data_IF_697158725540
#
_entry.id   IF_697158725540
#
_cell.length_a   1.000
_cell.length_b   1.000
_cell.length_c   1.000
_cell.angle_alpha   90.00
_cell.angle_beta   90.00
_cell.angle_gamma   90.00
#
_symmetry.space_group_name_H-M   'P 1'
#
loop_
_entity.id
_entity.type
_entity.pdbx_description
1 polymer ?
#
# COMPACT_ATOMS: atom_id res chain seq x y z
N UNK A 1 -13.74 -5.94 -4.09
CA UNK A 1 -13.47 -4.76 -2.89
C UNK A 1 -12.23 -4.18 -3.04
N UNK A 2 -11.95 -2.81 -3.58
CA UNK A 2 -10.91 -2.10 -4.23
C UNK A 2 -10.63 -1.44 -2.49
N UNK A 3 -9.08 -1.21 -2.69
CA UNK A 3 -8.24 -0.71 -1.91
C UNK A 3 -7.29 0.58 -1.90
N UNK A 4 -6.98 1.16 -1.13
CA UNK A 4 -5.77 2.28 -1.68
C UNK A 4 -4.81 2.02 -0.26
N UNK A 5 -3.58 1.45 -0.49
CA UNK A 5 -2.56 1.58 -0.14
C UNK A 5 -1.30 2.69 -0.33
N UNK A 6 -1.07 3.42 0.87
CA UNK A 6 0.00 4.32 0.69
C UNK A 6 1.33 4.13 1.75
N UNK A 7 2.40 4.27 1.00
CA UNK A 7 3.73 3.92 1.73
C UNK A 7 4.24 5.16 1.63
N UNK A 8 4.60 5.81 2.94
CA UNK A 8 5.10 7.10 3.36
C UNK A 8 6.79 6.72 3.85
N UNK A 9 8.00 6.89 3.33
CA UNK A 9 9.02 6.81 4.01
C UNK A 9 10.07 7.51 3.88
N UNK A 10 11.56 7.24 3.94
CA UNK A 10 12.51 7.79 3.40
C UNK A 10 13.05 6.93 2.02
N UNK A 11 13.31 7.29 1.14
CA UNK A 11 13.70 6.66 0.10
C UNK A 11 14.35 5.74 -0.04
N UNK A 12 14.37 3.95 -0.02
CA UNK A 12 15.29 3.06 -0.13
C UNK A 12 14.92 2.29 -1.07
N UNK A 13 15.81 1.70 -1.21
CA UNK A 13 16.12 0.29 -2.77
C UNK A 13 14.89 -0.80 -1.32
N UNK A 14 14.16 -1.06 -2.47
CA UNK A 14 13.27 -2.18 -2.12
C UNK A 14 11.89 -2.29 -1.47
N UNK A 15 11.91 -0.88 -1.55
CA UNK A 15 10.52 -0.73 -1.18
C UNK A 15 9.13 -1.06 -1.82
N UNK A 16 9.40 -1.04 -3.04
CA UNK A 16 8.20 -1.23 -4.07
C UNK A 16 8.36 -2.46 -4.46
N UNK A 17 9.53 -3.00 -4.08
CA UNK A 17 9.75 -4.72 -3.91
C UNK A 17 9.25 -5.65 -3.01
N UNK A 18 9.19 -5.20 -2.29
CA UNK A 18 8.74 -5.74 -0.71
C UNK A 18 7.16 -5.87 -0.78
N UNK A 19 6.82 -4.04 -0.69
CA UNK A 19 5.28 -4.35 -1.04
C UNK A 19 4.44 -5.14 -2.07
N UNK A 20 5.21 -5.12 -2.94
CA UNK A 20 4.61 -5.96 -4.50
C UNK A 20 4.77 -7.06 -4.13
N UNK A 21 5.38 -7.90 -3.66
CA UNK A 21 6.25 -9.36 -2.97
C UNK A 21 4.55 -9.81 -1.71
N UNK A 22 4.66 -9.18 -0.98
CA UNK A 22 3.34 -9.34 0.15
C UNK A 22 2.09 -9.07 -0.85
N UNK A 23 1.81 -8.26 -1.32
CA UNK A 23 0.85 -8.23 -1.88
C UNK A 23 -0.14 -9.37 -2.96
N UNK A 24 1.35 -9.62 -3.54
CA UNK A 24 1.23 -11.11 -4.87
C UNK A 24 0.63 -12.31 -3.87
N UNK A 25 1.50 -12.12 -2.76
CA UNK A 25 1.65 -13.47 -1.50
C UNK A 25 0.17 -13.24 -1.23
N UNK A 26 -0.33 -12.69 -1.22
CA UNK A 26 -1.71 -12.16 -0.45
C UNK A 26 -2.50 -12.27 -1.33
N UNK A 27 -2.73 -12.39 -2.21
CA UNK A 27 -3.41 -13.03 -3.70
C UNK A 27 -4.49 -11.47 -4.02
N UNK A 28 -3.41 -10.08 -3.78
CA UNK A 28 -4.45 -8.78 -4.02
C UNK A 28 -3.72 -8.49 -5.46
N UNK A 29 -4.35 -7.88 -5.85
CA UNK A 29 -4.24 -7.39 -7.67
C UNK A 29 -3.91 -6.12 -7.37
N UNK A 30 -2.44 -5.26 -7.87
CA UNK A 30 -1.93 -4.02 -8.38
C UNK A 30 -2.48 -3.41 -9.19
N UNK A 31 -3.78 -2.44 -9.34
CA UNK A 31 -4.38 -2.39 -10.89
C UNK A 31 -3.59 -1.04 -11.15
N UNK A 32 -3.16 0.00 -9.85
CA UNK A 32 -2.45 1.39 -10.24
C UNK A 32 -1.39 1.67 -9.89
N UNK A 33 -0.42 2.40 -9.78
CA UNK A 33 1.00 2.84 -8.83
C UNK A 33 1.28 4.23 -9.37
N UNK A 34 0.98 5.11 -8.36
CA UNK A 34 1.68 6.43 -8.25
C UNK A 34 2.70 6.81 -7.27
N UNK A 35 4.02 7.35 -7.94
CA UNK A 35 4.97 7.44 -7.11
C UNK A 35 5.70 8.84 -6.83
N UNK A 36 6.21 9.56 -5.66
CA UNK A 36 6.81 10.93 -6.21
C UNK A 36 7.69 10.59 -4.56
N UNK A 37 8.92 11.62 -4.79
CA UNK A 37 10.09 11.98 -4.01
C UNK A 37 9.74 13.23 -2.86
N UNK A 38 9.23 13.99 -2.45
CA UNK A 38 9.30 14.78 -1.64
C UNK A 38 9.69 15.24 -0.74
N UNK A 39 10.76 15.97 -0.68
CA UNK A 39 11.55 16.61 0.90
C UNK A 39 12.69 14.90 1.08
N UNK A 40 12.78 14.58 0.23
CA UNK A 40 13.80 12.84 0.74
C UNK A 40 12.35 11.86 1.26
N UNK A 41 11.27 12.37 1.12
CA UNK A 41 10.23 11.24 1.21
C UNK A 41 10.13 10.43 0.09
N UNK A 42 9.92 9.20 0.18
CA UNK A 42 9.26 8.66 -1.02
C UNK A 42 7.90 8.48 -0.61
N UNK A 43 7.02 8.56 -1.23
CA UNK A 43 5.84 8.53 -0.99
C UNK A 43 5.05 7.63 -2.07
N UNK A 44 4.28 6.94 -1.77
CA UNK A 44 3.81 5.35 -2.81
C UNK A 44 2.26 5.64 -2.56
N UNK A 45 1.28 5.34 -3.85
CA UNK A 45 0.18 5.16 -3.69
C UNK A 45 -0.62 4.18 -4.47
N UNK A 46 -1.06 2.99 -3.77
CA UNK A 46 -0.97 1.70 -4.97
C UNK A 46 -3.07 1.85 -5.27
N UNK A 47 -3.80 1.78 -5.65
CA UNK A 47 -4.84 1.01 -6.36
C UNK A 47 -4.54 -0.25 -6.31
N UNK A 48 -5.18 -1.10 -5.16
CA UNK A 48 -4.91 -2.80 -5.63
C UNK A 48 -6.98 -2.85 -5.39
N UNK A 49 -6.76 -4.05 -5.71
CA UNK A 49 -8.14 -4.85 -5.85
C UNK A 49 -8.03 -6.53 -4.57
N UNK A 50 -8.61 -6.20 -3.57
CA UNK A 50 -8.64 -7.27 -2.86
C UNK A 50 -9.28 -8.19 -2.42
N UNK A 51 -10.44 -8.53 -3.39
CA UNK A 51 -11.18 -9.71 -3.58
C UNK A 51 -10.99 -10.78 -3.07
N UNK A 52 -9.90 -11.36 -3.73
CA UNK A 52 -9.32 -12.54 -3.66
C UNK A 52 -8.35 -12.61 -2.65
N UNK A 53 -7.90 -11.88 -1.47
CA UNK A 53 -7.44 -11.63 -0.48
C UNK A 53 -7.15 -12.92 0.34
N UNK A 54 -6.48 -13.63 0.62
CA UNK A 54 -5.66 -14.43 1.75
C UNK A 54 -5.92 -14.02 3.03
N UNK A 55 -6.47 -12.85 3.61
CA UNK A 55 -6.72 -12.28 4.93
C UNK A 55 -8.18 -11.38 4.78
N UNK A 56 -8.02 -11.13 5.78
CA UNK A 56 -9.52 -9.79 6.12
C UNK A 56 -9.17 -8.43 5.89
N UNK A 57 -9.71 -7.70 5.10
CA UNK A 57 -9.01 -6.02 4.93
C UNK A 57 -8.82 -5.71 5.94
N UNK A 58 -8.91 -5.57 7.03
CA UNK A 58 -8.70 -5.52 8.42
C UNK A 58 -7.25 -5.86 8.91
N UNK A 59 -7.00 -6.65 7.97
CA UNK A 59 -5.62 -7.52 8.09
C UNK A 59 -4.51 -6.88 7.32
N UNK A 60 -4.75 -6.48 6.22
CA UNK A 60 -4.04 -6.20 5.36
C UNK A 60 -2.79 -5.48 5.91
N UNK A 61 -3.14 -4.32 6.04
CA UNK A 61 -1.90 -3.05 6.39
C UNK A 61 -1.02 -3.30 7.52
N UNK A 62 -1.18 -4.64 8.58
CA UNK A 62 -0.75 -5.54 9.38
C UNK A 62 0.34 -5.99 8.57
N UNK A 63 -0.53 -6.75 7.92
CA UNK A 63 1.03 -7.74 6.76
C UNK A 63 1.44 -6.95 5.91
N UNK A 64 1.11 -5.81 5.73
CA UNK A 64 1.97 -4.80 4.95
C UNK A 64 3.21 -4.49 5.43
N UNK A 65 2.59 -3.78 6.74
CA UNK A 65 4.11 -2.89 7.74
C UNK A 65 4.72 -3.88 8.03
N UNK A 66 4.61 -4.97 8.43
CA UNK A 66 5.08 -6.05 8.74
C UNK A 66 6.08 -6.69 8.27
N UNK A 67 6.08 -6.82 6.45
CA UNK A 67 6.60 -7.16 5.52
C UNK A 67 7.57 -5.89 5.43
N UNK A 68 7.08 -4.87 5.57
CA UNK A 68 8.15 -3.57 5.41
C UNK A 68 9.00 -2.75 6.39
N UNK A 69 8.79 -3.72 7.60
CA UNK A 69 9.49 -3.16 8.90
C UNK A 69 10.97 -2.79 9.20
N UNK A 70 11.45 -3.38 8.06
CA UNK A 70 13.18 -3.13 7.77
C UNK A 70 13.41 -2.34 7.10
N UNK A 71 12.65 -1.73 6.36
CA UNK A 71 12.75 -0.44 5.26
C UNK A 71 12.29 1.16 6.00
N UNK A 72 11.53 0.86 7.54
CA UNK A 72 11.37 2.06 7.72
C UNK A 72 10.53 2.96 7.39
N UNK A 73 9.16 2.14 6.54
CA UNK A 73 8.06 2.99 6.14
C UNK A 73 7.10 3.06 7.11
N UNK A 74 6.13 3.65 6.75
CA UNK A 74 4.77 3.48 7.34
C UNK A 74 3.85 3.14 6.27
N UNK A 75 2.99 2.23 6.35
CA UNK A 75 1.81 1.63 5.53
C UNK A 75 0.66 2.37 5.91
N UNK A 76 -0.67 2.58 5.05
CA UNK A 76 -1.89 2.56 5.59
C UNK A 76 -2.24 2.35 4.65
N UNK A 77 -3.59 1.80 5.24
CA UNK A 77 -4.31 0.64 3.74
C UNK A 77 -5.98 1.19 4.14
N UNK A 78 -6.61 1.92 3.06
CA UNK A 78 -8.08 2.24 3.07
C UNK A 78 -9.24 1.85 2.37
N UNK A 79 -10.00 2.00 2.28
CA UNK A 79 -11.28 1.43 1.38
C UNK A 79 -11.11 2.80 0.14
N UNK A 80 -11.17 2.09 -0.83
CA UNK A 80 -11.30 3.00 -2.18
C UNK A 80 -12.70 4.16 -2.23
N UNK A 81 -13.91 3.41 -1.49
CA UNK A 81 -14.82 4.58 -1.52
C UNK A 81 -14.70 6.05 -0.28
N UNK A 82 -14.12 4.97 0.75
CA UNK A 82 -13.65 6.34 1.64
C UNK A 82 -12.72 7.21 1.11
N UNK A 83 -11.49 7.10 0.48
CA UNK A 83 -10.24 7.68 -0.13
C UNK A 83 -10.95 8.56 -0.99
N UNK A 84 -12.56 8.46 -1.98
CA UNK A 84 -12.62 9.12 -2.66
C UNK A 84 -13.66 10.36 -2.14
N UNK A 85 -14.42 9.52 -1.10
CA UNK A 85 -15.25 11.00 -0.22
C UNK A 85 -14.07 11.80 0.12
N UNK A 86 -12.85 11.60 1.06
CA UNK A 86 -12.13 12.51 1.38
C UNK A 86 -11.55 13.72 0.01
N UNK A 87 -11.10 12.67 -1.19
CA UNK A 87 -10.19 13.45 -2.17
C UNK A 87 -11.83 14.56 -3.18
N UNK A 88 -12.97 14.44 -2.54
CA UNK A 88 -13.88 15.07 -3.34
C UNK A 88 -13.84 16.78 -2.69
N UNK A 89 -13.15 16.55 -1.45
CA UNK A 89 -13.56 17.93 -0.59
C UNK A 89 -12.32 19.18 -1.98
#
# INVERSE_FOLDING_TARGET
>A
MKAVVSVIGTDKVGIIAAVADKLAKLGINIEDISQTIMQNNFVMIMLVDAENSAVPFDKIGGELQSATAHLGVTVHVQHEGLFDAMHRL
#
